data_IF_184329697629
#
_entry.id   IF_184329697629
#
_cell.length_a   1.000
_cell.length_b   1.000
_cell.length_c   1.000
_cell.angle_alpha   90.00
_cell.angle_beta   90.00
_cell.angle_gamma   90.00
#
_symmetry.space_group_name_H-M   'P 1'
#
loop_
_entity.id
_entity.type
_entity.pdbx_description
1 polymer ?
#
# COMPACT_ATOMS: atom_id res chain seq x y z
N UNK A 1 12.50 -6.71 18.74
CA UNK A 1 10.71 -6.42 18.26
C UNK A 1 10.05 -8.11 18.63
N UNK A 2 8.80 -7.77 19.11
CA UNK A 2 8.19 -8.98 20.04
C UNK A 2 8.02 -10.03 18.75
N UNK A 3 7.28 -11.56 19.12
CA UNK A 3 7.34 -12.00 18.49
C UNK A 3 5.50 -11.97 18.01
N UNK A 4 5.46 -11.51 16.80
CA UNK A 4 4.39 -11.12 15.80
C UNK A 4 3.72 -12.36 15.57
N UNK A 5 2.56 -12.78 15.27
CA UNK A 5 1.77 -13.49 14.40
C UNK A 5 -0.12 -13.11 14.04
N UNK A 6 -0.01 -12.98 12.63
CA UNK A 6 -1.56 -12.50 11.95
C UNK A 6 -2.29 -13.40 11.88
N UNK A 7 -3.49 -12.41 12.12
CA UNK A 7 -5.19 -13.84 12.00
C UNK A 7 -5.91 -12.91 11.05
N UNK A 8 -6.24 -13.21 9.66
CA UNK A 8 -6.63 -12.90 8.51
C UNK A 8 -8.04 -13.88 8.50
N UNK A 9 -9.09 -13.45 8.98
CA UNK A 9 -10.42 -13.43 8.59
C UNK A 9 -10.80 -13.59 7.17
N UNK A 10 -11.13 -14.48 6.12
CA UNK A 10 -11.20 -14.94 4.49
C UNK A 10 -12.34 -15.55 4.20
N UNK A 11 -13.13 -15.85 5.51
CA UNK A 11 -14.53 -16.99 5.37
C UNK A 11 -15.53 -16.59 4.91
N UNK A 12 -15.74 -14.65 4.65
CA UNK A 12 -16.84 -14.28 4.24
C UNK A 12 -17.29 -14.49 3.12
N UNK A 13 -18.55 -15.10 2.82
CA UNK A 13 -19.18 -15.05 1.67
C UNK A 13 -19.34 -13.60 0.50
N UNK A 14 -19.25 -12.30 1.16
CA UNK A 14 -19.12 -11.16 0.73
C UNK A 14 -19.82 -10.64 -0.07
N UNK A 15 -21.32 -11.32 0.56
CA UNK A 15 -22.63 -10.65 -0.43
C UNK A 15 -22.86 -9.74 -0.67
N UNK A 16 -22.38 -8.74 -0.19
CA UNK A 16 -22.28 -6.82 -0.44
C UNK A 16 -21.60 -6.68 -2.16
N UNK A 17 -20.74 -7.54 -2.04
CA UNK A 17 -20.01 -7.44 -3.68
C UNK A 17 -21.31 -7.80 -4.48
N UNK A 18 -21.98 -8.74 -4.05
CA UNK A 18 -22.75 -9.21 -5.19
C UNK A 18 -22.45 -10.48 -6.22
N UNK A 19 -21.09 -11.43 -5.88
CA UNK A 19 -20.54 -12.02 -7.00
C UNK A 19 -21.10 -13.37 -6.53
N UNK A 20 -20.65 -14.16 -7.92
CA UNK A 20 -20.91 -15.57 -7.71
C UNK A 20 -19.58 -16.31 -6.68
N UNK A 21 -18.57 -15.56 -7.05
CA UNK A 21 -16.76 -16.15 -6.02
C UNK A 21 -17.00 -15.13 -4.92
N UNK A 22 -16.63 -16.15 -3.93
CA UNK A 22 -16.30 -15.36 -2.51
C UNK A 22 -15.31 -14.39 -3.00
N UNK A 23 -15.30 -12.82 -2.32
CA UNK A 23 -14.89 -11.92 -2.46
C UNK A 23 -12.89 -12.13 -2.24
N UNK A 24 -12.41 -12.85 -1.51
CA UNK A 24 -11.60 -12.90 -1.10
C UNK A 24 -11.07 -13.87 -2.46
N UNK A 25 -11.31 -14.31 -3.72
CA UNK A 25 -10.82 -14.87 -4.50
C UNK A 25 -11.00 -13.92 -5.66
N UNK A 26 -11.59 -13.22 -5.63
CA UNK A 26 -11.83 -12.03 -7.05
C UNK A 26 -10.44 -11.81 -7.18
N UNK A 27 -10.21 -11.96 -8.71
CA UNK A 27 -8.95 -11.40 -9.21
C UNK A 27 -8.80 -10.02 -9.51
N UNK A 28 -8.01 -9.37 -9.25
CA UNK A 28 -7.52 -7.91 -8.91
C UNK A 28 -6.00 -8.03 -10.11
N UNK A 29 -5.80 -7.90 -10.97
CA UNK A 29 -4.38 -7.74 -12.17
C UNK A 29 -3.78 -8.98 -12.37
N UNK A 30 -4.97 -10.00 -12.04
CA UNK A 30 -4.56 -11.55 -12.82
C UNK A 30 -4.28 -12.05 -11.15
N UNK A 31 -4.04 -11.59 -10.22
CA UNK A 31 -4.29 -12.16 -8.47
C UNK A 31 -5.54 -12.08 -7.90
N UNK A 32 -5.44 -13.36 -6.90
CA UNK A 32 -6.66 -13.14 -5.98
C UNK A 32 -6.65 -12.09 -4.85
N UNK A 33 -7.34 -11.03 -4.79
CA UNK A 33 -7.12 -10.06 -3.67
C UNK A 33 -7.00 -10.44 -2.30
N UNK A 34 -6.74 -12.03 -1.58
CA UNK A 34 -6.17 -12.22 0.10
C UNK A 34 -5.04 -11.91 -0.18
N UNK A 35 -4.16 -12.27 -1.32
CA UNK A 35 -2.64 -12.93 -2.09
C UNK A 35 -1.79 -11.61 -1.26
N UNK A 36 -2.56 -10.77 -2.16
CA UNK A 36 -1.52 -9.01 -1.34
C UNK A 36 -1.33 -8.85 -0.19
N UNK A 37 -2.29 -9.14 0.73
CA UNK A 37 -2.31 -8.87 2.26
C UNK A 37 -1.43 -10.29 2.98
N UNK A 38 -1.15 -11.27 2.20
CA UNK A 38 -0.51 -12.55 3.01
C UNK A 38 0.82 -11.93 2.09
N UNK A 39 1.26 -12.09 0.63
CA UNK A 39 2.36 -11.69 0.29
C UNK A 39 3.04 -10.22 0.88
N UNK A 40 2.08 -9.24 1.33
CA UNK A 40 2.87 -8.51 2.18
C UNK A 40 3.48 -8.99 3.09
N UNK A 41 2.38 -9.63 4.18
CA UNK A 41 2.71 -10.21 5.38
C UNK A 41 3.37 -10.75 5.38
N UNK A 42 4.11 -12.03 4.68
CA UNK A 42 4.86 -12.63 4.66
C UNK A 42 6.47 -12.26 4.31
N UNK A 43 6.50 -11.11 3.76
CA UNK A 43 7.44 -10.39 3.56
C UNK A 43 8.02 -9.53 4.53
N UNK A 44 7.34 -9.50 5.27
CA UNK A 44 7.83 -8.76 6.48
C UNK A 44 9.03 -10.01 7.62
N UNK A 45 9.83 -9.52 7.92
CA UNK A 45 10.92 -10.61 8.44
C UNK A 45 10.71 -10.29 10.18
N UNK A 46 9.75 -9.40 10.61
CA UNK A 46 9.12 -9.50 12.22
C UNK A 46 7.99 -10.56 11.92
N UNK A 47 7.13 -10.82 11.36
CA UNK A 47 5.55 -11.46 11.22
C UNK A 47 6.47 -12.99 11.42
N UNK A 48 5.91 -13.69 12.72
CA UNK A 48 6.17 -14.61 12.09
C UNK A 48 5.88 -15.81 11.79
N UNK A 49 3.96 -15.66 12.16
CA UNK A 49 3.08 -16.77 11.07
C UNK A 49 1.86 -15.81 10.65
N UNK A 50 1.27 -16.50 9.52
CA UNK A 50 -0.10 -16.17 9.05
C UNK A 50 -1.32 -16.94 9.40
N UNK A 51 -1.86 -16.55 9.79
CA UNK A 51 -2.87 -17.61 10.39
C UNK A 51 -3.99 -17.05 9.85
N UNK A 52 -4.42 -18.02 8.01
CA UNK A 52 -5.42 -17.52 7.36
C UNK A 52 -7.11 -18.46 7.44
N UNK A 53 -8.06 -18.17 8.45
CA UNK A 53 -9.24 -18.45 8.39
C UNK A 53 -10.19 -18.25 7.01
N UNK A 54 -9.96 -19.70 6.62
CA UNK A 54 -10.66 -19.97 5.22
C UNK A 54 -11.67 -20.47 5.05
N UNK A 55 -12.91 -19.74 4.05
CA UNK A 55 -13.86 -20.74 3.74
C UNK A 55 -14.00 -22.36 3.31
N UNK A 56 -12.69 -22.62 2.59
CA UNK A 56 -12.39 -23.59 2.12
C UNK A 56 -11.23 -23.95 2.08
N UNK A 57 -10.31 -24.77 2.92
CA UNK A 57 -9.28 -25.24 3.30
C UNK A 57 -8.21 -25.62 2.09
N UNK A 58 -8.66 -26.33 1.67
CA UNK A 58 -8.17 -26.69 -0.39
C UNK A 58 -7.68 -26.11 -1.20
N UNK A 59 -9.04 -25.46 -1.40
CA UNK A 59 -8.88 -23.97 -1.79
C UNK A 59 -7.91 -23.11 -1.95
N UNK A 60 -7.89 -22.46 -1.01
CA UNK A 60 -6.93 -21.53 0.41
C UNK A 60 -5.81 -22.22 -0.54
N UNK A 61 -5.22 -23.68 0.14
CA UNK A 61 -3.80 -24.13 -0.38
C UNK A 61 -3.27 -24.10 -1.62
N UNK A 62 -4.57 -24.44 -2.03
CA UNK A 62 -4.04 -24.54 -3.86
C UNK A 62 -3.35 -23.16 -4.03
N UNK A 63 -4.72 -21.96 -3.51
CA UNK A 63 -3.52 -20.81 -4.07
C UNK A 63 -2.07 -20.20 -3.16
N UNK A 64 -2.34 -20.53 -2.43
CA UNK A 64 -0.99 -20.34 -1.30
C UNK A 64 0.12 -21.29 -2.01
N UNK A 65 0.11 -22.23 -2.79
CA UNK A 65 0.83 -22.82 -3.31
C UNK A 65 2.21 -22.38 -4.45
N UNK A 66 1.58 -21.26 -4.69
CA UNK A 66 2.48 -20.18 -6.04
C UNK A 66 3.28 -19.12 -5.00
N UNK A 67 3.03 -19.22 -3.57
CA UNK A 67 4.37 -18.06 -2.91
C UNK A 67 5.56 -18.90 -2.69
N UNK A 68 6.41 -18.31 -2.67
CA UNK A 68 8.00 -18.26 -2.73
C UNK A 68 8.25 -18.82 -1.26
N UNK A 69 7.61 -18.64 -0.22
CA UNK A 69 8.09 -19.38 1.18
C UNK A 69 6.17 -19.07 1.98
N UNK A 70 5.46 -20.49 1.10
CA UNK A 70 4.73 -20.89 2.31
C UNK A 70 4.69 -21.13 3.73
N UNK A 71 5.71 -21.34 4.35
CA UNK A 71 5.85 -22.08 5.42
C UNK A 71 5.51 -20.92 6.62
N UNK A 72 5.36 -19.68 6.73
CA UNK A 72 5.18 -19.09 7.49
C UNK A 72 2.87 -18.62 7.55
N UNK A 73 2.61 -19.55 6.50
CA UNK A 73 1.04 -19.15 6.18
C UNK A 73 0.15 -20.65 6.93
N UNK A 74 -0.08 -20.42 8.09
CA UNK A 74 -1.11 -21.46 8.76
C UNK A 74 -2.80 -21.41 7.95
N UNK A 75 -3.35 -22.35 7.60
CA UNK A 75 -4.79 -22.40 7.17
C UNK A 75 -5.69 -22.94 7.73
N UNK A 76 -6.56 -22.22 8.55
CA UNK A 76 -7.36 -23.02 9.41
C UNK A 76 -9.04 -22.78 8.35
N UNK A 77 -9.85 -23.46 8.96
CA UNK A 77 -11.46 -23.08 8.79
C UNK A 77 -12.10 -22.14 9.39
N UNK A 78 -12.58 -21.19 8.75
CA UNK A 78 -13.45 -20.30 9.35
C UNK A 78 -14.34 -20.62 9.88
N UNK A 79 -15.46 -19.36 10.45
CA UNK A 79 -16.63 -19.61 10.49
C UNK A 79 -17.96 -19.05 10.19
N UNK A 80 -19.20 -19.18 10.67
CA UNK A 80 -20.04 -18.63 10.01
C UNK A 80 -20.08 -17.12 10.04
N UNK A 81 -18.84 -16.67 11.25
CA UNK A 81 -19.25 -15.00 11.29
C UNK A 81 -17.79 -14.67 11.34
N UNK A 82 -17.45 -13.44 11.36
CA UNK A 82 -16.07 -12.71 11.87
C UNK A 82 -16.07 -13.10 13.00
N UNK A 83 -15.84 -12.89 13.69
CA UNK A 83 -15.91 -13.51 15.26
C UNK A 83 -15.51 -15.21 15.52
N UNK A 84 -16.15 -15.76 14.98
CA UNK A 84 -15.61 -17.11 15.07
C UNK A 84 -15.03 -17.57 14.05
N UNK A 85 -14.74 -16.74 12.65
CA UNK A 85 -13.42 -17.21 11.81
C UNK A 85 -11.98 -16.59 12.75
N UNK A 86 -12.20 -15.92 13.47
CA UNK A 86 -10.72 -14.66 14.38
C UNK A 86 -11.07 -16.03 15.64
N UNK A 87 -11.56 -16.27 16.24
CA UNK A 87 -11.94 -17.06 17.46
C UNK A 87 -10.89 -18.91 17.10
N UNK A 88 -11.27 -19.34 15.65
CA UNK A 88 -11.28 -20.59 15.02
C UNK A 88 -9.46 -20.25 15.06
N UNK A 89 -8.68 -19.40 14.18
CA UNK A 89 -7.41 -19.13 14.08
C UNK A 89 -6.76 -18.67 15.08
N UNK A 90 -7.41 -18.07 16.31
CA UNK A 90 -6.45 -17.99 17.51
C UNK A 90 -6.32 -19.06 18.10
N UNK A 91 -6.90 -20.17 18.21
CA UNK A 91 -6.35 -21.57 18.79
C UNK A 91 -5.38 -22.32 17.88
N UNK A 92 -5.05 -21.85 16.80
CA UNK A 92 -3.66 -22.51 15.67
C UNK A 92 -2.45 -21.45 16.03
N UNK A 93 -2.91 -20.35 16.44
CA UNK A 93 -2.01 -19.40 16.47
C UNK A 93 -0.77 -19.87 17.90
N UNK A 94 0.75 -19.68 17.35
CA UNK A 94 1.54 -20.14 18.31
C UNK A 94 1.39 -19.41 19.54
N UNK A 95 1.82 -20.17 20.65
CA UNK A 95 2.04 -19.53 21.79
C UNK A 95 2.91 -18.66 22.16
N UNK A 96 4.30 -18.84 21.36
CA UNK A 96 5.04 -17.95 21.37
C UNK A 96 5.04 -16.39 21.17
N UNK A 97 3.88 -16.51 19.59
CA UNK A 97 3.58 -15.25 19.65
C UNK A 97 3.49 -14.25 20.75
N UNK A 98 3.35 -13.21 20.73
CA UNK A 98 3.31 -12.15 22.05
C UNK A 98 2.37 -10.96 21.96
N UNK A 99 2.17 -10.71 20.42
CA UNK A 99 1.66 -9.71 19.92
C UNK A 99 0.70 -10.53 18.76
N UNK A 100 -0.42 -10.51 18.82
CA UNK A 100 -1.54 -10.97 17.42
C UNK A 100 -2.36 -9.59 17.12
N UNK A 101 -1.93 -9.60 15.47
CA UNK A 101 -2.95 -8.81 14.88
C UNK A 101 -3.74 -9.23 14.19
N UNK A 102 -5.39 -8.60 14.11
CA UNK A 102 -6.54 -9.10 13.03
C UNK A 102 -6.21 -7.82 11.84
N UNK A 103 -6.38 -8.41 10.83
CA UNK A 103 -6.03 -7.96 9.79
C UNK A 103 -7.61 -8.47 8.37
N UNK A 104 -8.04 -7.67 7.82
CA UNK A 104 -9.03 -8.26 7.16
C UNK A 104 -8.56 -8.33 6.02
N UNK A 105 -8.54 -9.76 5.01
CA UNK A 105 -8.14 -10.19 3.90
C UNK A 105 -8.40 -8.71 2.54
N UNK A 106 -9.53 -8.09 2.83
CA UNK A 106 -10.01 -7.69 1.68
C UNK A 106 -9.59 -6.08 1.95
N UNK A 107 -8.27 -5.50 2.78
CA UNK A 107 -7.29 -4.73 2.70
C UNK A 107 -6.20 -5.42 2.54
N UNK A 108 -5.93 -4.88 0.52
CA UNK A 108 -4.83 -5.15 -0.02
C UNK A 108 -3.09 -4.46 0.49
N UNK A 109 -3.54 -3.51 1.20
CA UNK A 109 -2.26 -2.21 0.79
C UNK A 109 -2.72 -1.30 2.46
N UNK A 110 -1.35 -1.96 3.15
CA UNK A 110 -0.84 -1.29 4.30
C UNK A 110 0.32 -1.28 4.39
N UNK A 111 1.31 0.01 4.76
CA UNK A 111 2.97 0.04 4.76
C UNK A 111 3.16 -0.08 6.19
N UNK A 112 4.29 -0.95 5.99
CA UNK A 112 5.17 -1.91 6.62
C UNK A 112 5.47 -0.83 8.06
N UNK A 113 5.92 0.88 7.84
CA UNK A 113 5.64 1.71 8.89
C UNK A 113 4.30 1.45 9.66
N UNK A 114 3.06 1.65 9.27
CA UNK A 114 1.98 1.88 10.13
C UNK A 114 1.55 0.38 10.89
N UNK A 115 2.01 -1.20 10.14
CA UNK A 115 2.47 -2.16 11.13
C UNK A 115 2.57 -2.38 12.14
N UNK A 116 4.19 -1.38 12.27
CA UNK A 116 5.15 -1.32 13.16
C UNK A 116 4.88 -0.63 13.94
N UNK A 117 4.25 0.75 13.91
CA UNK A 117 3.78 1.27 14.90
C UNK A 117 2.57 0.68 15.52
N UNK A 118 1.46 -0.14 15.01
CA UNK A 118 0.24 -0.36 15.77
C UNK A 118 1.21 -1.56 16.63
N UNK A 119 1.94 -2.13 16.12
CA UNK A 119 2.87 -3.58 16.93
C UNK A 119 3.61 -2.74 18.28
N UNK A 120 4.05 -1.71 18.02
CA UNK A 120 4.35 -0.86 19.20
C UNK A 120 3.01 -0.03 20.26
N UNK A 121 2.59 0.21 19.77
CA UNK A 121 1.54 0.87 20.55
C UNK A 121 0.82 -0.29 21.40
N UNK A 122 0.46 -1.39 20.71
CA UNK A 122 0.06 -2.64 21.30
C UNK A 122 0.65 -3.32 22.39
N UNK A 123 1.76 -3.01 22.23
CA UNK A 123 3.05 -3.70 22.96
C UNK A 123 2.78 -2.54 24.58
N UNK A 124 2.85 -1.48 24.27
CA UNK A 124 2.41 -0.59 25.21
C UNK A 124 1.20 -0.52 26.23
N UNK A 125 0.18 -0.46 25.37
CA UNK A 125 -1.49 -0.61 25.99
C UNK A 125 -1.76 -1.73 26.29
N UNK A 126 -1.50 -3.02 25.77
CA UNK A 126 -2.42 -4.48 25.38
C UNK A 126 -3.29 -4.24 24.34
N UNK A 127 -3.45 -2.71 23.78
CA UNK A 127 -4.60 -3.40 22.42
C UNK A 127 -4.21 -2.10 21.68
N UNK A 128 -4.07 -2.08 19.98
CA UNK A 128 -4.48 -0.74 19.72
C UNK A 128 -4.80 -1.10 18.20
N UNK A 129 -5.34 0.36 17.79
CA UNK A 129 -5.94 0.03 16.99
C UNK A 129 -5.71 0.83 15.59
N UNK A 130 -6.29 1.05 14.76
CA UNK A 130 -6.33 2.15 13.31
C UNK A 130 -7.80 2.73 13.76
N UNK A 131 -7.76 4.13 13.11
CA UNK A 131 -8.79 4.73 13.07
C UNK A 131 -8.84 5.72 12.09
N UNK A 132 -10.03 6.29 11.40
CA UNK A 132 -9.87 7.42 10.68
C UNK A 132 -11.16 8.01 11.11
N UNK A 133 -10.96 9.63 10.40
CA UNK A 133 -12.57 10.35 10.64
C UNK A 133 -13.55 9.85 9.90
N UNK A 134 -14.56 10.17 10.70
CA UNK A 134 -15.56 10.23 9.36
C UNK A 134 -15.55 11.15 8.26
N UNK A 135 -16.21 11.14 7.46
CA UNK A 135 -16.40 12.00 6.03
C UNK A 135 -17.98 12.40 6.06
N UNK A 136 -19.08 11.41 6.09
CA UNK A 136 -19.88 11.54 5.98
C UNK A 136 -20.67 12.34 7.65
N UNK A 137 -22.03 13.46 7.94
CA UNK A 137 -22.87 13.12 8.78
C UNK A 137 -23.36 11.80 9.24
N UNK A 138 -23.43 11.50 10.66
CA UNK A 138 -23.66 10.10 10.68
C UNK A 138 -25.44 10.25 11.59
N UNK A 139 -26.27 9.74 11.08
CA UNK A 139 -27.40 9.71 11.31
C UNK A 139 -28.00 8.46 12.18
N UNK A 140 -28.91 8.41 12.84
CA UNK A 140 -29.76 7.42 13.85
C UNK A 140 -30.63 7.51 13.38
N UNK A 141 -31.22 6.47 12.76
CA UNK A 141 -32.74 6.14 12.26
C UNK A 141 -33.54 5.88 13.69
N UNK A 142 -34.91 5.66 13.62
CA UNK A 142 -35.85 5.16 14.59
C UNK A 142 -35.86 3.82 13.89
N UNK A 143 -37.17 3.00 14.68
CA UNK A 143 -38.03 1.97 14.11
C UNK A 143 -38.34 1.49 13.01
N UNK A 144 -38.98 2.87 12.39
CA UNK A 144 -39.70 3.31 11.63
C UNK A 144 -38.95 3.49 10.21
N UNK A 145 -37.72 3.30 10.19
CA UNK A 145 -37.03 4.09 9.41
C UNK A 145 -36.66 5.75 8.96
N UNK A 146 -37.46 6.52 10.08
CA UNK A 146 -37.45 8.12 9.87
C UNK A 146 -36.04 8.19 10.41
N UNK A 147 -35.53 9.69 10.70
CA UNK A 147 -34.61 10.38 11.16
C UNK A 147 -34.94 10.45 12.73
N UNK A 148 -34.02 9.86 14.00
CA UNK A 148 -34.44 10.01 15.01
C UNK A 148 -33.22 11.54 15.39
N UNK A 149 -32.11 11.00 15.16
CA UNK A 149 -31.33 11.74 15.40
C UNK A 149 -29.63 12.22 14.76
N UNK A 150 -29.23 13.09 15.11
CA UNK A 150 -27.55 13.57 14.18
C UNK A 150 -26.66 13.25 15.17
N UNK A 151 -25.71 12.61 15.22
CA UNK A 151 -24.44 12.59 16.00
C UNK A 151 -23.74 13.65 15.83
N UNK A 152 -22.93 14.23 16.82
CA UNK A 152 -21.58 14.71 16.87
C UNK A 152 -20.79 14.36 16.32
N UNK A 153 -20.64 14.11 14.89
CA UNK A 153 -19.70 13.81 14.01
C UNK A 153 -18.14 13.28 14.60
N UNK A 154 -17.21 15.22 15.55
CA UNK A 154 -16.20 14.79 16.23
C UNK A 154 -15.82 13.92 17.19
N UNK A 155 -17.48 13.42 17.70
CA UNK A 155 -17.03 12.65 18.58
C UNK A 155 -16.44 11.11 18.04
N UNK A 156 -16.63 10.95 16.88
CA UNK A 156 -16.92 9.29 16.36
C UNK A 156 -15.72 8.88 15.75
N UNK A 157 -15.13 7.67 14.95
CA UNK A 157 -14.44 7.08 14.33
C UNK A 157 -14.60 6.05 13.31
N UNK A 158 -14.05 5.58 12.51
CA UNK A 158 -14.14 4.57 11.52
C UNK A 158 -13.21 3.66 12.66
N UNK A 159 -13.30 2.63 12.85
CA UNK A 159 -12.45 1.85 13.27
C UNK A 159 -12.23 1.26 11.82
N UNK A 160 -10.59 0.66 11.63
CA UNK A 160 -10.15 0.07 10.83
C UNK A 160 -9.22 -0.92 10.58
N UNK A 161 -8.79 -2.01 10.13
CA UNK A 161 -7.76 -2.82 10.72
C UNK A 161 -6.58 -2.57 9.39
N UNK A 162 -5.35 -2.78 10.09
CA UNK A 162 -4.72 -3.67 11.00
C UNK A 162 -5.49 -3.28 12.65
N UNK A 163 -5.56 -3.98 13.31
CA UNK A 163 -5.78 -3.91 14.70
C UNK A 163 -5.07 -4.83 15.73
N UNK A 164 -4.05 -4.17 16.90
CA UNK A 164 -3.02 -5.47 17.58
C UNK A 164 -3.60 -5.24 18.96
N UNK A 165 -3.13 -6.27 19.44
CA UNK A 165 -3.03 -6.67 20.66
C UNK A 165 -1.96 -7.56 21.25
N UNK A 166 -1.86 -7.25 22.48
CA UNK A 166 -1.23 -8.79 23.22
C UNK A 166 -2.19 -9.71 23.26
N UNK A 167 -1.00 -11.20 22.23
CA UNK A 167 -2.26 -12.51 22.45
C UNK A 167 -2.85 -12.82 23.00
N UNK A 168 -2.34 -12.77 24.68
CA UNK A 168 -2.78 -12.82 26.67
C UNK A 168 -4.29 -12.71 26.10
N UNK A 169 -4.39 -11.24 25.68
CA UNK A 169 -5.66 -10.60 26.26
C UNK A 169 -6.30 -10.44 24.91
N UNK A 170 -5.80 -10.99 23.63
CA UNK A 170 -6.90 -11.03 22.74
C UNK A 170 -7.72 -12.88 22.66
N UNK A 171 -6.38 -13.46 22.92
CA UNK A 171 -7.31 -15.08 23.33
C UNK A 171 -7.83 -14.98 24.79
N UNK A 172 -7.76 -14.61 25.87
CA UNK A 172 -8.91 -14.22 27.36
C UNK A 172 -10.47 -13.30 26.50
N UNK A 173 -9.75 -12.58 26.18
CA UNK A 173 -11.14 -11.89 25.42
C UNK A 173 -12.42 -13.14 24.73
N UNK A 174 -11.31 -13.55 23.35
CA UNK A 174 -11.78 -15.06 22.48
C UNK A 174 -13.07 -15.50 23.42
N UNK A 175 -12.06 -15.81 24.54
CA UNK A 175 -12.53 -17.41 25.13
C UNK A 175 -13.79 -17.03 26.30
N UNK A 176 -14.31 -15.59 26.21
CA UNK A 176 -15.08 -15.21 27.01
C UNK A 176 -16.44 -15.07 26.56
N UNK A 177 -16.07 -14.64 25.13
CA UNK A 177 -16.92 -14.14 23.57
C UNK A 177 -18.39 -15.29 24.38
N UNK A 178 -19.35 -14.11 24.46
CA UNK A 178 -20.90 -14.58 24.57
C UNK A 178 -21.37 -15.10 22.68
N UNK A 179 -22.31 -16.14 22.93
CA UNK A 179 -22.93 -16.39 21.48
C UNK A 179 -23.44 -15.46 20.58
N UNK A 180 -23.86 -14.55 21.47
CA UNK A 180 -24.58 -12.90 20.61
C UNK A 180 -23.28 -12.22 19.62
N UNK A 181 -22.33 -12.17 21.10
CA UNK A 181 -21.19 -11.34 20.49
C UNK A 181 -20.21 -11.99 19.41
N UNK A 182 -20.14 -13.32 19.53
CA UNK A 182 -20.03 -14.39 18.60
C UNK A 182 -20.58 -13.86 17.33
N UNK A 183 -21.97 -14.33 16.84
CA UNK A 183 -22.85 -14.31 15.62
C UNK A 183 -22.20 -12.44 15.03
N UNK A 184 -22.85 -11.14 16.38
CA UNK A 184 -23.37 -10.06 15.22
C UNK A 184 -22.47 -9.25 16.06
N UNK A 185 -20.85 -9.43 16.85
CA UNK A 185 -19.92 -8.94 16.95
C UNK A 185 -19.16 -8.42 16.00
N UNK A 186 -18.45 -7.12 15.71
CA UNK A 186 -17.97 -6.52 14.53
C UNK A 186 -16.61 -6.37 14.94
N UNK A 187 -16.11 -5.87 16.08
CA UNK A 187 -15.21 -5.17 16.36
C UNK A 187 -14.53 -5.70 17.83
N UNK A 188 -13.27 -6.17 17.67
CA UNK A 188 -12.18 -6.57 18.43
C UNK A 188 -11.67 -5.60 19.33
N UNK A 189 -11.89 -4.70 19.00
CA UNK A 189 -11.08 -3.64 20.52
C UNK A 189 -12.23 -3.84 21.33
N UNK A 190 -13.26 -3.54 20.53
CA UNK A 190 -15.07 -3.68 21.48
C UNK A 190 -14.52 -5.08 22.72
N UNK A 191 -14.53 -6.36 21.75
CA UNK A 191 -14.55 -7.15 22.92
C UNK A 191 -13.84 -7.39 24.09
N UNK A 192 -12.51 -7.06 23.75
CA UNK A 192 -10.96 -6.95 24.87
C UNK A 192 -11.60 -5.84 25.80
N UNK A 193 -12.06 -5.06 25.65
CA UNK A 193 -12.59 -3.59 26.61
C UNK A 193 -13.60 -3.92 27.11
N UNK A 194 -14.54 -5.28 27.16
CA UNK A 194 -15.34 -5.51 27.62
C UNK A 194 -14.89 -6.82 28.39
N UNK A 195 -14.48 -7.56 28.01
CA UNK A 195 -14.04 -8.73 28.50
C UNK A 195 -12.63 -8.95 29.35
N UNK A 196 -11.79 -7.98 29.12
CA UNK A 196 -10.44 -7.70 29.88
C UNK A 196 -10.20 -6.71 30.87
N UNK A 197 -10.96 -5.54 30.14
CA UNK A 197 -11.32 -3.87 30.67
C UNK A 197 -9.56 -3.44 30.06
N UNK A 198 -9.68 -3.34 29.08
CA UNK A 198 -8.22 -3.13 28.41
C UNK A 198 -8.74 -1.69 27.22
N UNK A 199 -7.81 -0.85 27.75
CA UNK A 199 -8.60 0.41 26.58
C UNK A 199 -7.47 0.31 25.42
N UNK A 200 -7.97 0.01 24.50
CA UNK A 200 -7.15 0.04 23.05
C UNK A 200 -7.18 1.76 22.78
N UNK A 201 -5.62 1.84 22.60
CA UNK A 201 -5.24 2.72 21.43
C UNK A 201 -5.55 2.94 20.74
N UNK A 202 -6.33 4.49 20.35
CA UNK A 202 -6.70 4.72 19.05
C UNK A 202 -5.62 5.42 17.73
N UNK A 203 -5.23 4.78 16.67
CA UNK A 203 -4.22 5.43 15.95
C UNK A 203 -4.85 5.97 14.75
N UNK A 204 -4.55 6.89 14.60
CA UNK A 204 -4.47 7.83 13.42
C UNK A 204 -4.09 6.45 12.22
N UNK A 205 -5.13 6.30 11.21
CA UNK A 205 -4.66 5.40 9.96
C UNK A 205 -4.49 6.49 9.14
N UNK A 206 -3.40 6.22 7.63
CA UNK A 206 -3.58 6.51 6.92
C UNK A 206 -5.06 7.12 5.96
N UNK A 207 -5.47 8.09 5.06
CA UNK A 207 -6.41 7.75 4.36
C UNK A 207 -6.52 6.69 3.40
N UNK A 208 -5.71 5.36 2.82
CA UNK A 208 -5.64 4.64 2.01
C UNK A 208 -6.19 3.69 2.80
N UNK A 209 -6.85 3.22 4.13
CA UNK A 209 -7.14 2.34 4.87
C UNK A 209 -8.45 2.10 4.14
N UNK A 210 -9.08 1.82 3.24
CA UNK A 210 -10.02 0.79 2.54
C UNK A 210 -10.61 -0.29 2.46
N UNK A 211 -11.49 -0.71 2.75
CA UNK A 211 -11.75 -2.28 2.62
C UNK A 211 -12.86 -2.34 1.38
N UNK A 212 -12.08 -3.27 0.69
CA UNK A 212 -13.05 -3.76 -0.59
C UNK A 212 -14.58 -4.72 -0.26
N UNK A 213 -15.19 -3.84 -0.26
CA UNK A 213 -16.75 -4.40 0.10
C UNK A 213 -17.87 -4.34 -0.64
N UNK A 214 -17.68 -3.27 -2.12
CA UNK A 214 -19.04 -3.21 -2.88
C UNK A 214 -17.99 -3.43 -4.40
N UNK A 215 -18.42 -3.14 -5.46
CA UNK A 215 -18.46 -3.58 -6.90
C UNK A 215 -17.36 -2.31 -7.25
N UNK A 216 -17.29 -0.81 -6.86
CA UNK A 216 -17.00 0.48 -6.96
C UNK A 216 -15.67 0.24 -6.30
N UNK A 217 -15.37 -1.05 -5.06
CA UNK A 217 -14.05 -1.00 -4.06
C UNK A 217 -13.13 -1.35 -4.86
N UNK A 218 -13.60 -2.87 -6.13
CA UNK A 218 -12.57 -3.23 -6.79
C UNK A 218 -11.59 -2.49 -7.98
N UNK A 219 -12.69 -1.45 -8.59
CA UNK A 219 -11.90 -0.66 -9.25
C UNK A 219 -10.91 0.49 -9.09
N UNK A 220 -11.36 0.61 -7.60
CA UNK A 220 -10.20 1.82 -7.08
C UNK A 220 -8.99 0.96 -6.39
N UNK A 221 -9.50 -0.23 -6.23
CA UNK A 221 -8.00 -1.08 -5.52
C UNK A 221 -7.24 -1.55 -6.80
N UNK A 222 -7.87 -1.90 -8.18
CA UNK A 222 -6.76 -2.07 -8.93
C UNK A 222 -5.71 -0.78 -9.73
N UNK A 223 -7.24 0.51 -9.58
CA UNK A 223 -6.49 1.40 -9.94
C UNK A 223 -4.96 2.19 -9.06
N UNK A 224 -5.52 1.94 -7.78
CA UNK A 224 -4.45 1.90 -6.65
C UNK A 224 -3.12 0.96 -6.58
N UNK A 225 -3.35 -0.19 -6.85
CA UNK A 225 -2.11 -1.63 -7.13
C UNK A 225 -1.58 -1.30 -8.56
N UNK A 226 -2.10 -0.47 -9.58
CA UNK A 226 -1.61 -0.42 -10.60
C UNK A 226 -0.60 0.83 -10.60
N UNK A 227 -1.03 1.44 -9.79
CA UNK A 227 -0.19 3.15 -9.36
C UNK A 227 1.01 2.53 -8.95
N UNK A 228 1.15 1.97 -7.61
CA UNK A 228 2.27 1.19 -7.10
C UNK A 228 2.77 0.34 -7.83
N UNK A 229 2.64 -0.11 -8.78
CA UNK A 229 3.65 -1.19 -9.43
C UNK A 229 4.16 0.04 -10.90
N UNK A 230 3.85 0.97 -10.25
CA UNK A 230 4.44 1.86 -11.69
C UNK A 230 6.13 2.70 -11.18
N UNK A 231 6.50 1.72 -10.96
CA UNK A 231 8.53 1.95 -10.52
C UNK A 231 9.17 3.05 -11.77
N UNK A 232 8.60 4.32 -11.90
CA UNK A 232 9.56 5.35 -12.16
C UNK A 232 10.84 5.61 -11.91
N UNK A 233 11.96 4.89 -12.61
CA UNK A 233 13.41 5.65 -12.42
C UNK A 233 13.69 6.25 -13.67
N UNK A 234 13.52 7.91 -12.52
CA UNK A 234 14.24 8.74 -13.98
C UNK A 234 15.89 8.60 -13.62
N UNK A 235 16.49 8.40 -15.14
CA UNK A 235 17.85 8.62 -14.89
C UNK A 235 17.67 10.02 -15.91
N UNK A 236 18.91 11.10 -15.32
CA UNK A 236 18.93 12.47 -16.75
C UNK A 236 20.75 11.99 -16.92
N UNK A 237 21.35 11.49 -17.27
CA UNK A 237 22.45 11.48 -17.93
C UNK A 237 22.97 13.34 -18.79
N UNK A 238 23.97 14.09 -18.39
CA UNK A 238 24.32 15.20 -18.80
C UNK A 238 25.66 14.74 -19.89
N UNK A 239 25.59 14.52 -21.20
CA UNK A 239 27.18 14.42 -21.91
C UNK A 239 27.06 15.25 -22.71
N UNK A 240 28.25 15.61 -23.12
CA UNK A 240 28.95 16.51 -23.98
C UNK A 240 29.54 16.14 -25.25
N UNK A 241 28.80 15.49 -25.93
CA UNK A 241 28.89 14.90 -27.51
C UNK A 241 28.14 13.71 -27.54
N UNK A 242 28.29 13.34 -28.89
CA UNK A 242 27.82 12.27 -29.98
C UNK A 242 28.31 11.00 -29.41
N UNK A 243 29.55 11.11 -29.08
CA UNK A 243 30.19 9.46 -28.10
C UNK A 243 29.86 9.27 -27.61
N UNK A 244 29.99 10.38 -26.26
CA UNK A 244 29.07 9.98 -24.36
C UNK A 244 27.95 9.69 -24.39
N UNK A 245 27.18 9.92 -25.61
CA UNK A 245 26.06 10.10 -25.17
C UNK A 245 25.48 8.63 -26.03
N UNK A 246 26.34 7.61 -27.15
CA UNK A 246 26.66 6.46 -27.84
C UNK A 246 26.85 5.34 -26.60
N UNK A 247 27.64 5.79 -26.62
CA UNK A 247 28.64 4.91 -25.09
C UNK A 247 27.26 4.54 -23.80
N UNK A 248 27.33 5.83 -23.27
CA UNK A 248 26.00 5.64 -22.27
C UNK A 248 24.99 5.28 -22.76
N UNK A 249 24.53 5.23 -23.83
CA UNK A 249 23.20 4.46 -24.30
C UNK A 249 23.40 3.16 -24.45
N UNK A 250 25.01 2.44 -25.27
CA UNK A 250 25.24 1.24 -25.15
C UNK A 250 25.88 0.42 -23.81
N UNK A 251 26.02 1.38 -22.71
CA UNK A 251 25.90 0.73 -21.08
C UNK A 251 24.98 0.22 -20.74
N UNK A 252 23.71 1.87 -21.06
CA UNK A 252 22.59 1.34 -20.37
C UNK A 252 21.54 0.13 -21.14
N UNK A 253 21.56 0.07 -22.73
CA UNK A 253 21.36 -1.46 -23.30
C UNK A 253 21.99 -2.71 -22.51
N UNK A 254 22.69 -2.36 -22.60
CA UNK A 254 23.82 -4.09 -21.85
C UNK A 254 23.25 -4.07 -20.36
N UNK A 255 22.27 -3.56 -19.49
CA UNK A 255 22.10 -3.77 -18.91
C UNK A 255 22.95 -3.44 -17.56
N UNK A 256 23.68 -2.39 -18.08
CA UNK A 256 24.96 -2.08 -16.34
C UNK A 256 25.06 -1.34 -14.86
N UNK A 257 23.76 -1.34 -15.53
CA UNK A 257 22.77 -0.76 -14.18
C UNK A 257 21.86 -1.59 -13.45
N UNK A 258 22.28 -2.70 -13.03
CA UNK A 258 20.89 -2.85 -11.90
C UNK A 258 21.53 -3.80 -10.54
N UNK A 259 20.52 -2.78 -9.58
CA UNK A 259 20.44 -2.55 -8.35
C UNK A 259 20.02 -4.05 -7.89
N UNK A 260 20.51 -5.03 -7.28
CA UNK A 260 19.75 -5.98 -6.37
C UNK A 260 19.53 -5.58 -5.04
N UNK A 261 18.72 -5.65 -4.09
CA UNK A 261 18.20 -5.03 -2.92
C UNK A 261 18.87 -4.54 -1.98
N UNK A 262 19.84 -4.70 -1.42
CA UNK A 262 21.22 -4.13 -0.64
C UNK A 262 22.16 -3.75 -1.10
N UNK A 263 22.15 -2.27 -0.94
CA UNK A 263 23.79 -1.31 -0.98
C UNK A 263 23.79 -0.80 -3.05
N UNK A 264 24.11 0.49 -2.75
CA UNK A 264 24.66 0.64 -4.21
C UNK A 264 26.20 0.72 -4.50
N UNK A 265 26.63 0.06 -5.35
CA UNK A 265 27.81 -0.44 -5.66
C UNK A 265 27.66 0.20 -7.05
N UNK A 266 27.86 1.28 -7.56
CA UNK A 266 28.19 2.26 -8.68
C UNK A 266 30.12 2.03 -9.03
N UNK A 267 29.33 1.61 -10.47
CA UNK A 267 31.18 1.53 -11.37
C UNK A 267 31.58 2.69 -11.40
N UNK A 268 32.86 3.47 -10.76
CA UNK A 268 33.12 4.79 -10.84
C UNK A 268 33.72 5.00 -12.14
N UNK A 269 33.76 4.24 -12.84
CA UNK A 269 34.20 3.88 -14.12
C UNK A 269 33.61 5.19 -15.11
N UNK A 270 32.34 4.53 -15.27
CA UNK A 270 31.53 5.40 -16.01
C UNK A 270 30.56 6.55 -15.83
N UNK A 271 31.34 7.43 -14.14
CA UNK A 271 30.80 8.23 -13.47
C UNK A 271 31.69 9.26 -14.53
N UNK A 272 32.99 9.53 -14.94
CA UNK A 272 34.02 9.92 -15.45
C UNK A 272 33.79 10.42 -16.62
N UNK A 273 32.86 9.89 -17.27
CA UNK A 273 32.35 10.17 -18.92
C UNK A 273 31.31 11.49 -18.93
N UNK A 274 30.76 11.76 -18.29
CA UNK A 274 29.99 12.74 -17.92
C UNK A 274 30.43 13.88 -16.72
N UNK A 275 30.55 15.03 -17.79
CA UNK A 275 31.46 16.43 -17.06
C UNK A 275 30.31 17.34 -16.66
N UNK A 276 29.13 17.15 -15.86
CA UNK A 276 28.18 17.47 -14.73
C UNK A 276 27.46 16.23 -14.72
N UNK A 277 27.46 16.51 -13.23
CA UNK A 277 26.87 15.18 -12.53
C UNK A 277 25.49 15.37 -11.75
N UNK A 278 24.54 15.74 -12.07
CA UNK A 278 23.57 15.27 -11.36
C UNK A 278 22.20 14.77 -12.10
N UNK A 279 22.03 13.79 -10.60
CA UNK A 279 20.76 12.99 -10.59
C UNK A 279 19.53 13.62 -9.64
N UNK A 280 18.91 13.83 -10.15
CA UNK A 280 17.20 14.55 -9.57
C UNK A 280 16.46 13.51 -9.37
N UNK A 281 15.11 13.28 -8.44
CA UNK A 281 14.31 12.55 -7.53
C UNK A 281 13.30 13.73 -8.06
N UNK A 282 11.95 13.62 -8.87
CA UNK A 282 11.30 14.63 -8.65
C UNK A 282 9.74 13.24 -8.43
N UNK A 283 8.60 13.67 -8.18
CA UNK A 283 7.43 13.39 -8.26
C UNK A 283 6.77 13.05 -9.55
N UNK A 284 5.93 12.65 -10.24
CA UNK A 284 5.12 12.65 -11.24
C UNK A 284 4.45 13.93 -11.44
N UNK A 285 4.08 14.51 -10.59
CA UNK A 285 3.11 15.82 -10.55
C UNK A 285 3.59 16.90 -10.66
N UNK A 286 5.00 17.02 -9.96
CA UNK A 286 5.70 18.16 -10.66
C UNK A 286 6.51 18.23 -11.97
N UNK A 287 6.81 16.83 -12.69
CA UNK A 287 7.64 16.67 -13.87
C UNK A 287 6.81 17.76 -15.04
N UNK A 288 4.88 17.44 -14.93
CA UNK A 288 4.34 17.98 -15.74
C UNK A 288 4.27 19.81 -15.48
N UNK A 289 4.66 20.32 -14.45
CA UNK A 289 4.78 21.90 -13.95
C UNK A 289 6.32 21.77 -15.01
N UNK A 290 7.21 21.61 -14.47
CA UNK A 290 8.45 21.60 -14.81
C UNK A 290 8.90 21.37 -16.23
N UNK A 291 7.98 20.50 -16.93
CA UNK A 291 8.11 20.50 -18.98
C UNK A 291 7.54 21.41 -19.38
N UNK A 292 6.54 22.46 -19.18
CA UNK A 292 5.65 23.31 -19.40
C UNK A 292 6.64 24.53 -19.39
N UNK A 293 7.72 24.88 -18.32
CA UNK A 293 8.15 25.53 -18.40
C UNK A 293 9.75 25.76 -19.65
N UNK A 294 10.02 24.49 -19.63
CA UNK A 294 11.14 24.20 -20.49
C UNK A 294 11.07 24.39 -21.78
N UNK A 295 9.69 24.14 -22.55
CA UNK A 295 9.51 24.04 -24.12
C UNK A 295 10.09 25.28 -24.61
N UNK A 296 10.51 26.15 -24.42
CA UNK A 296 11.16 27.22 -24.86
C UNK A 296 12.58 27.36 -25.57
N UNK A 297 13.24 26.27 -25.29
CA UNK A 297 14.99 26.33 -25.45
C UNK A 297 15.52 25.03 -25.86
N UNK A 298 16.23 24.96 -27.39
CA UNK A 298 16.87 23.82 -28.20
C UNK A 298 17.83 23.15 -27.42
N UNK A 299 18.04 22.21 -27.74
CA UNK A 299 19.57 21.13 -27.58
C UNK A 299 19.31 20.12 -26.72
N UNK A 300 18.09 19.60 -26.66
CA UNK A 300 17.75 18.57 -25.47
C UNK A 300 17.83 17.17 -25.98
N UNK A 301 18.11 15.81 -25.04
CA UNK A 301 17.94 15.09 -25.23
C UNK A 301 17.46 13.77 -23.56
N UNK A 302 16.09 13.67 -23.25
CA UNK A 302 16.25 12.29 -22.24
C UNK A 302 16.00 11.28 -22.54
N UNK A 303 15.82 10.30 -22.24
CA UNK A 303 15.29 8.67 -21.73
C UNK A 303 14.42 8.47 -20.36
N UNK A 304 13.87 7.91 -20.51
CA UNK A 304 12.35 7.22 -19.52
C UNK A 304 13.04 5.60 -19.31
N UNK A 305 13.27 5.45 -18.59
CA UNK A 305 13.24 3.85 -18.23
C UNK A 305 12.09 3.84 -17.42
N UNK A 306 11.33 2.58 -17.96
CA UNK A 306 10.00 2.09 -17.39
C UNK A 306 10.31 0.13 -17.04
N UNK A 307 10.64 0.22 -15.62
CA UNK A 307 10.83 -0.92 -14.96
C UNK A 307 9.83 -2.01 -15.84
N UNK A 308 9.40 -2.81 -16.32
CA UNK A 308 8.20 -3.73 -16.76
C UNK A 308 8.23 -5.13 -15.64
N UNK A 309 7.21 -5.01 -15.05
CA UNK A 309 7.16 -6.18 -13.97
C UNK A 309 6.96 -7.45 -13.73
N UNK A 310 8.04 -7.83 -14.51
CA UNK A 310 8.82 -9.22 -14.76
C UNK A 310 10.24 -9.68 -15.21
N UNK A 311 11.34 -8.45 -14.94
CA UNK A 311 12.47 -8.66 -15.18
C UNK A 311 12.79 -8.53 -16.74
N UNK A 312 12.14 -8.23 -17.89
CA UNK A 312 12.46 -7.92 -19.01
C UNK A 312 12.63 -6.48 -19.86
N UNK A 313 13.42 -6.45 -20.38
CA UNK A 313 13.33 -5.08 -21.44
C UNK A 313 12.99 -3.77 -20.51
N UNK A 314 14.14 -2.99 -20.66
CA UNK A 314 13.86 -1.37 -20.94
C UNK A 314 13.07 -0.93 -22.04
N UNK A 315 12.08 -0.12 -22.77
CA UNK A 315 12.33 0.33 -23.92
C UNK A 315 12.54 1.80 -23.80
N UNK A 316 13.58 2.02 -24.87
CA UNK A 316 14.55 3.12 -25.16
C UNK A 316 14.08 3.84 -26.30
N UNK A 317 12.96 5.10 -25.88
CA UNK A 317 12.07 6.10 -26.90
C UNK A 317 12.91 6.87 -27.01
N UNK A 318 13.18 7.41 -28.92
CA UNK A 318 13.82 8.57 -28.88
C UNK A 318 12.17 9.30 -29.07
N UNK A 319 12.56 10.74 -28.92
CA UNK A 319 11.76 12.16 -28.14
C UNK A 319 10.70 11.82 -29.79
N UNK A 320 10.88 11.83 -31.15
CA UNK A 320 9.95 11.55 -31.90
C UNK A 320 9.19 10.08 -31.83
N UNK A 321 9.16 9.26 -31.42
CA UNK A 321 9.00 7.88 -31.40
C UNK A 321 7.54 8.26 -30.14
N UNK A 322 7.83 8.27 -28.59
CA UNK A 322 7.08 8.59 -27.38
C UNK A 322 6.02 9.78 -27.96
N UNK A 323 6.37 11.04 -28.80
CA UNK A 323 5.23 12.18 -29.06
C UNK A 323 3.76 11.13 -30.41
N UNK A 324 3.91 10.26 -30.99
CA UNK A 324 3.17 9.40 -31.72
C UNK A 324 2.48 8.66 -30.64
N UNK A 325 2.48 7.72 -30.13
CA UNK A 325 2.10 6.84 -29.02
C UNK A 325 1.26 7.62 -27.67
N UNK A 326 1.54 8.77 -27.69
CA UNK A 326 0.85 9.23 -26.60
C UNK A 326 1.50 8.42 -24.73
N UNK A 327 2.53 8.74 -24.88
CA UNK A 327 2.99 7.78 -23.59
C UNK A 327 4.16 9.05 -23.32
N UNK A 328 4.10 9.18 -22.25
CA UNK A 328 5.14 10.15 -21.37
C UNK A 328 6.49 10.78 -22.37
N UNK A 329 6.50 11.92 -22.30
CA UNK A 329 8.38 12.64 -22.79
C UNK A 329 8.60 13.10 -21.25
N UNK A 330 9.72 13.20 -20.95
CA UNK A 330 10.42 14.40 -20.32
C UNK A 330 11.75 14.65 -21.14
N UNK A 331 12.61 15.68 -20.77
CA UNK A 331 12.92 16.29 -21.56
C UNK A 331 14.22 17.26 -21.03
N UNK A 332 15.39 17.13 -20.74
CA UNK A 332 16.65 17.77 -19.89
C UNK A 332 17.88 17.56 -20.90
N UNK A 333 18.59 19.18 -21.04
CA UNK A 333 19.75 19.24 -21.34
C UNK A 333 20.49 20.62 -21.18
N UNK A 334 21.86 20.96 -20.99
CA UNK A 334 21.94 22.20 -20.60
C UNK A 334 23.04 22.96 -22.01
N UNK A 335 22.75 24.14 -22.25
CA UNK A 335 23.41 25.01 -22.83
C UNK A 335 23.00 26.65 -22.71
N UNK A 336 23.34 27.05 -21.17
CA UNK A 336 23.19 28.31 -20.74
C UNK A 336 24.53 28.66 -20.10
N UNK A 337 25.13 29.33 -20.32
CA UNK A 337 25.85 30.30 -19.43
C UNK A 337 25.86 31.33 -18.64
N UNK A 338 26.23 31.22 -17.24
CA UNK A 338 25.42 32.31 -16.29
C UNK A 338 24.80 31.46 -15.48
N UNK A 339 25.12 30.35 -14.31
CA UNK A 339 24.88 30.73 -12.83
C UNK A 339 23.92 31.67 -12.52
N UNK A 340 22.82 30.56 -12.29
CA UNK A 340 21.43 31.53 -11.20
C UNK A 340 21.21 30.21 -10.09
N UNK A 341 21.50 30.83 -8.44
CA UNK A 341 21.22 30.04 -8.23
C UNK A 341 19.81 29.08 -7.65
N UNK A 342 20.39 28.16 -7.10
CA UNK A 342 18.99 27.15 -6.85
C UNK A 342 18.06 27.52 -5.48
N UNK A 343 18.89 28.31 -4.90
CA UNK A 343 18.76 28.31 -3.32
C UNK A 343 17.32 29.67 -3.23
N UNK A 344 16.73 30.25 -3.98
CA UNK A 344 15.53 31.20 -3.77
C UNK A 344 14.11 30.56 -4.73
N UNK A 345 13.96 29.24 -5.14
CA UNK A 345 12.94 28.98 -5.46
C UNK A 345 12.07 27.72 -4.36
N UNK A 346 13.27 27.24 -3.47
CA UNK A 346 12.96 26.23 -2.00
C UNK A 346 11.39 27.46 -1.03
N UNK A 347 12.12 28.29 -1.01
CA UNK A 347 11.92 29.73 -0.42
C UNK A 347 10.23 30.06 -0.77
N UNK A 348 9.71 30.02 -1.29
CA UNK A 348 8.62 30.56 -1.68
C UNK A 348 6.99 29.73 -2.27
N UNK A 349 7.62 27.96 -1.76
CA UNK A 349 6.26 27.22 -1.96
C UNK A 349 5.86 26.41 -0.30
N UNK A 350 7.05 27.19 0.62
CA UNK A 350 6.33 26.95 2.09
C UNK A 350 5.30 27.48 2.23
N UNK A 351 5.01 28.63 1.76
CA UNK A 351 3.75 29.72 1.79
C UNK A 351 2.30 29.65 1.99
N UNK A 352 2.07 28.88 1.29
CA UNK A 352 0.14 28.19 0.96
C UNK A 352 0.22 27.20 0.59
N UNK A 353 -0.16 26.25 1.34
CA UNK A 353 -0.33 24.73 1.32
C UNK A 353 -1.99 23.93 0.88
N UNK A 354 -2.86 25.46 0.89
CA UNK A 354 -3.97 24.51 0.60
C UNK A 354 -4.97 25.67 -0.44
N UNK A 355 -4.90 24.83 -1.84
CA UNK A 355 -6.08 25.56 -2.83
C UNK A 355 -6.26 24.83 -3.86
N UNK A 356 -7.33 23.98 -3.77
CA UNK A 356 -8.13 23.99 -5.16
C UNK A 356 -7.98 22.62 -5.88
N UNK A 357 -9.17 21.99 -6.46
CA UNK A 357 -9.28 20.87 -6.78
C UNK A 357 -9.95 21.08 -8.92
N UNK A 358 -9.82 20.61 -9.59
CA UNK A 358 -10.76 20.76 -10.38
C UNK A 358 -10.33 21.21 -12.01
N UNK A 359 -10.50 20.37 -12.83
CA UNK A 359 -10.92 20.60 -14.48
C UNK A 359 -11.91 22.13 -14.94
N UNK A 360 -11.67 22.58 -16.14
CA UNK A 360 -10.96 21.64 -17.28
C UNK A 360 -11.03 23.36 -18.87
N UNK A 361 -10.41 23.26 -19.42
CA UNK A 361 -10.36 23.67 -20.76
C UNK A 361 -11.54 25.43 -21.02
N UNK A 362 -10.17 26.24 -21.65
CA UNK A 362 -9.95 26.92 -22.78
C UNK A 362 -8.84 28.13 -22.98
N UNK A 363 -8.34 27.57 -23.97
CA UNK A 363 -8.27 28.18 -25.50
C UNK A 363 -7.39 27.43 -26.31
#
# INVERSE_FOLDING_TARGET
>A
MSRVGVVLPAAGSGERLGSAVPKQYIQILGKPLFMYAVEQLISFSWVKTVVLAADDVATMRHFLSSLDDPSKVVVTLGGTSRHESISRALKVLPDECEIAIVHDAARPIVSEQVWKGLVLEAAEHGAAGLTRPLVSTVVQPDLNGFLHATLVRKNFLNSETPQAFSAAILKAAYSKMSDEERINGTECLDLVHRHCNVRAKLVPGPSDLWKVTIPRDLHVCEGTLSALDCDLEIVNLDCEGGEEVSQAAKALSAGLFWKTKSEPTFREDLINTCSSRQIIFLPLEMLNSALKSYQRQSGITVFILRQASRGEIATIFNTSDALKENKCAVIFAPNLGQTVCLTQLVASIIKYPNAFYGQVLKC
#
